data_IF_192600982908
#
_entry.id   IF_192600982908
#
_cell.length_a   1.000
_cell.length_b   1.000
_cell.length_c   1.000
_cell.angle_alpha   90.00
_cell.angle_beta   90.00
_cell.angle_gamma   90.00
#
_symmetry.space_group_name_H-M   'P 1'
#
loop_
_entity.id
_entity.type
_entity.pdbx_description
1 polymer ?
#
# COMPACT_ATOMS: atom_id res chain seq x y z
N UNK A 1 12.44 3.78 17.00
CA UNK A 1 12.01 4.98 16.74
C UNK A 1 12.01 5.69 15.49
N UNK A 2 11.18 6.26 14.94
CA UNK A 2 11.30 7.20 13.41
C UNK A 2 11.90 7.76 13.42
N UNK A 3 13.10 8.49 12.43
CA UNK A 3 13.66 9.28 12.60
C UNK A 3 13.95 10.01 10.99
N UNK A 4 14.42 10.87 10.63
CA UNK A 4 14.48 11.32 9.28
C UNK A 4 14.90 10.62 8.18
N UNK A 5 15.60 10.41 8.45
CA UNK A 5 17.02 9.40 7.59
C UNK A 5 16.15 7.95 7.01
N UNK A 6 14.88 7.68 7.71
CA UNK A 6 14.48 6.43 7.75
C UNK A 6 13.09 7.04 6.90
N UNK A 7 12.75 8.55 6.76
CA UNK A 7 12.02 9.21 5.80
C UNK A 7 12.29 8.95 4.77
N UNK A 8 13.72 9.54 4.51
CA UNK A 8 14.29 9.83 3.43
C UNK A 8 14.90 8.14 2.34
N UNK A 9 14.87 7.86 3.00
CA UNK A 9 15.72 6.33 2.84
C UNK A 9 14.03 5.56 2.56
N UNK A 10 12.47 5.42 2.97
CA UNK A 10 11.34 5.65 2.42
C UNK A 10 11.21 5.98 1.01
N UNK A 11 11.23 7.59 1.08
CA UNK A 11 11.53 7.91 -0.23
C UNK A 11 11.82 7.70 -1.05
N UNK A 12 13.38 7.14 -1.07
CA UNK A 12 13.99 6.54 -2.03
C UNK A 12 13.31 5.58 -3.03
N UNK A 13 12.79 4.43 -1.74
CA UNK A 13 12.96 3.01 -1.75
C UNK A 13 11.19 3.18 -3.20
N UNK A 14 10.41 4.41 -2.57
CA UNK A 14 9.38 4.43 -2.83
C UNK A 14 9.30 5.31 -4.32
N UNK A 15 10.56 5.25 -4.89
CA UNK A 15 10.34 6.05 -6.47
C UNK A 15 9.91 6.01 -7.21
N UNK A 16 10.14 4.70 -7.56
CA UNK A 16 9.88 4.20 -8.45
C UNK A 16 8.26 3.62 -8.46
N UNK A 17 8.03 3.11 -7.32
CA UNK A 17 6.77 2.70 -7.10
C UNK A 17 5.45 3.19 -7.06
N UNK A 18 5.40 4.40 -5.82
CA UNK A 18 4.24 5.34 -5.08
C UNK A 18 4.61 6.53 -6.54
N UNK A 19 3.52 6.90 -7.06
CA UNK A 19 3.13 7.73 -7.54
C UNK A 19 3.16 9.42 -6.46
N UNK A 20 3.83 10.38 -7.08
CA UNK A 20 3.97 11.51 -6.29
C UNK A 20 2.51 12.26 -6.66
N UNK A 21 1.89 11.93 -5.83
CA UNK A 21 0.33 12.57 -5.95
C UNK A 21 0.11 14.18 -5.60
N UNK A 22 -0.42 15.02 -6.30
CA UNK A 22 -0.32 16.38 -5.51
C UNK A 22 -1.00 16.61 -4.25
N UNK A 23 -0.34 17.76 -3.54
CA UNK A 23 -1.39 18.73 -2.88
C UNK A 23 -1.93 19.66 -3.64
N UNK A 24 -3.28 19.57 -3.10
CA UNK A 24 -4.47 20.41 -4.07
C UNK A 24 -5.28 21.23 -2.80
N UNK A 25 -4.85 22.62 -2.93
CA UNK A 25 -5.51 23.51 -1.90
C UNK A 25 -7.34 23.46 -2.18
N UNK A 26 -8.01 23.45 -0.74
CA UNK A 26 -9.05 23.20 -0.65
C UNK A 26 -9.83 24.31 -0.13
N UNK A 27 -9.79 25.89 -0.55
CA UNK A 27 -10.31 26.96 0.12
C UNK A 27 -12.01 26.83 0.11
N UNK A 28 -13.13 26.12 -0.81
CA UNK A 28 -14.19 25.90 -0.48
C UNK A 28 -14.71 24.84 0.58
N UNK A 29 -13.80 23.88 1.23
CA UNK A 29 -14.74 23.16 2.51
C UNK A 29 -13.48 23.62 3.76
N UNK A 30 -13.21 24.58 3.65
CA UNK A 30 -12.78 25.41 5.47
C UNK A 30 -12.76 26.74 5.16
N UNK A 31 -13.01 27.46 5.98
CA UNK A 31 -13.23 29.04 6.18
C UNK A 31 -12.20 29.48 7.48
N UNK A 32 -12.08 28.68 8.15
CA UNK A 32 -11.60 28.69 9.74
C UNK A 32 -9.52 28.18 9.09
N UNK A 33 -9.23 27.76 8.24
CA UNK A 33 -7.94 26.92 8.09
C UNK A 33 -7.55 26.89 6.43
N UNK A 34 -6.27 27.11 6.30
CA UNK A 34 -6.17 26.66 4.54
C UNK A 34 -6.06 25.28 4.70
N UNK A 35 -6.74 24.39 4.43
CA UNK A 35 -6.79 23.26 3.75
C UNK A 35 -6.42 22.46 2.52
N UNK A 36 -5.85 21.77 2.25
CA UNK A 36 -4.99 20.92 1.56
C UNK A 36 -5.15 19.68 1.66
N UNK A 37 -5.50 18.82 0.60
CA UNK A 37 -5.77 17.26 -0.05
C UNK A 37 -4.96 16.58 -0.34
N UNK A 38 -4.14 16.22 0.34
CA UNK A 38 -3.36 14.69 -0.83
C UNK A 38 -4.02 13.78 -1.20
N UNK A 39 -3.86 13.67 -2.57
CA UNK A 39 -4.91 12.90 -3.40
C UNK A 39 -4.73 11.57 -3.52
N UNK A 40 -4.34 11.25 -2.22
CA UNK A 40 -3.82 9.44 -2.16
C UNK A 40 -4.72 8.64 -2.68
N UNK A 41 -5.70 8.87 -3.03
CA UNK A 41 -7.26 7.90 -3.89
C UNK A 41 -6.65 7.88 -5.13
N UNK A 42 -5.61 8.98 -5.97
CA UNK A 42 -5.19 8.83 -7.16
C UNK A 42 -3.88 7.73 -6.98
N UNK A 43 -3.36 7.31 -5.92
CA UNK A 43 -2.43 6.00 -5.80
C UNK A 43 -2.48 4.98 -6.61
N UNK A 44 -1.61 4.34 -6.62
CA UNK A 44 -1.08 2.96 -7.63
C UNK A 44 -2.42 2.19 -7.28
N UNK A 45 -2.47 1.91 -6.10
CA UNK A 45 -3.86 0.87 -5.25
C UNK A 45 -4.57 1.82 -4.82
N UNK A 46 -5.07 2.70 -5.51
CA UNK A 46 -5.89 3.81 -5.12
C UNK A 46 -6.36 4.41 -3.54
N UNK A 47 -4.34 4.02 -2.77
CA UNK A 47 -5.03 4.78 -1.40
C UNK A 47 -3.37 4.65 -1.38
N UNK A 48 -3.05 5.20 -0.05
CA UNK A 48 -1.90 5.29 0.88
C UNK A 48 -0.99 4.62 1.39
N UNK A 49 -1.86 3.15 0.99
CA UNK A 49 -1.10 1.44 1.73
C UNK A 49 -0.18 1.11 1.09
N UNK A 50 -0.23 1.31 -0.21
CA UNK A 50 1.02 0.91 -0.76
C UNK A 50 2.60 1.83 -0.48
N UNK A 51 2.59 2.70 -0.10
CA UNK A 51 3.57 3.42 0.62
C UNK A 51 4.46 2.58 1.87
N UNK A 52 3.26 2.11 2.76
CA UNK A 52 3.83 1.45 4.50
C UNK A 52 4.08 -0.17 3.85
N UNK A 53 3.05 -0.88 2.77
CA UNK A 53 2.99 -1.70 2.36
C UNK A 53 4.68 -2.31 1.56
N UNK A 54 4.76 -1.36 0.87
CA UNK A 54 5.80 -1.60 -0.50
C UNK A 54 7.36 -1.68 0.73
N UNK A 55 7.19 -0.37 1.29
CA UNK A 55 8.65 -0.08 2.08
C UNK A 55 8.36 -0.99 3.62
N UNK A 56 7.95 -1.95 3.83
CA UNK A 56 7.97 -2.59 5.03
C UNK A 56 8.89 -3.86 4.18
N UNK A 57 8.08 -4.35 2.80
CA UNK A 57 8.43 -6.00 2.42
C UNK A 57 10.00 -5.64 1.73
N UNK A 58 10.18 -4.31 1.47
CA UNK A 58 11.13 -3.72 1.04
C UNK A 58 12.82 -4.37 2.46
N UNK A 59 12.14 -4.12 3.28
CA UNK A 59 13.36 -4.65 4.26
C UNK A 59 13.36 -6.10 5.09
N UNK A 60 12.61 -6.92 4.29
CA UNK A 60 12.53 -8.04 4.55
C UNK A 60 14.31 -8.60 4.28
N UNK A 61 14.46 -9.49 5.05
CA UNK A 61 15.48 -10.04 4.92
C UNK A 61 15.51 -11.53 4.03
N UNK A 62 16.59 -11.75 3.19
CA UNK A 62 16.35 -13.04 2.07
C UNK A 62 15.34 -14.13 3.26
N UNK A 63 15.82 -14.57 4.46
CA UNK A 63 15.31 -15.65 4.42
C UNK A 63 13.42 -15.53 4.82
N UNK A 64 13.53 -13.98 5.04
CA UNK A 64 11.83 -13.69 5.51
C UNK A 64 11.16 -13.46 4.21
N UNK A 65 11.86 -13.59 3.16
CA UNK A 65 11.10 -13.02 1.71
C UNK A 65 10.78 -14.34 0.91
N UNK A 66 11.79 -15.42 1.64
CA UNK A 66 11.59 -16.84 0.46
C UNK A 66 10.42 -17.67 1.61
N UNK A 67 10.00 -17.44 3.27
CA UNK A 67 8.88 -17.19 3.38
C UNK A 67 7.71 -16.52 2.97
N UNK A 68 7.61 -15.91 2.29
CA UNK A 68 6.74 -15.32 1.93
C UNK A 68 6.00 -14.31 3.29
N UNK A 69 4.96 -13.56 2.71
CA UNK A 69 4.20 -12.81 3.62
C UNK A 69 3.21 -12.86 3.64
N UNK A 70 2.17 -12.66 4.46
CA UNK A 70 0.62 -13.41 5.05
C UNK A 70 0.35 -11.64 5.61
N UNK A 71 -0.88 -10.91 4.67
CA UNK A 71 -1.95 -10.34 5.69
C UNK A 71 -3.49 -10.77 5.68
N UNK A 72 -4.01 -9.74 6.64
CA UNK A 72 -4.97 -10.36 7.02
C UNK A 72 -6.04 -8.95 6.77
N UNK A 73 -6.68 -8.61 5.80
CA UNK A 73 -7.40 -7.52 5.41
C UNK A 73 -8.20 -7.38 4.18
N UNK A 74 -9.37 -7.17 3.84
CA UNK A 74 -10.20 -7.29 2.58
C UNK A 74 -10.51 -5.76 2.07
N UNK A 75 -9.61 -4.61 2.47
CA UNK A 75 -9.45 -3.85 2.22
C UNK A 75 -7.73 -2.56 1.48
N UNK A 76 -8.00 -2.13 1.47
CA UNK A 76 -6.78 -1.26 0.52
C UNK A 76 -4.99 -1.87 0.99
N UNK A 77 -5.63 -2.05 2.33
CA UNK A 77 -4.03 -3.07 3.14
C UNK A 77 -3.74 -3.85 2.34
N UNK A 78 -4.85 -4.79 1.89
CA UNK A 78 -4.52 -6.20 1.22
C UNK A 78 -4.02 -5.81 -0.29
N UNK A 79 -4.35 -4.92 -0.86
CA UNK A 79 -3.84 -4.45 -2.30
C UNK A 79 -2.33 -3.81 -2.38
N UNK A 80 -2.37 -2.97 -1.41
CA UNK A 80 -0.66 -2.67 -1.01
C UNK A 80 -0.10 -3.64 -0.79
N UNK A 81 -0.41 -4.82 0.09
CA UNK A 81 0.86 -5.70 0.49
C UNK A 81 0.42 -6.97 -1.22
N UNK A 82 -0.52 -6.97 -1.81
CA UNK A 82 -0.39 -7.54 -2.51
C UNK A 82 0.65 -7.20 -4.17
N UNK A 83 0.59 -5.55 -4.40
CA UNK A 83 1.06 -4.83 -5.16
C UNK A 83 2.73 -5.38 -5.14
N UNK A 84 2.65 -4.92 -3.49
CA UNK A 84 4.38 -5.38 -2.68
C UNK A 84 4.78 -6.19 -3.10
N UNK A 85 4.49 -7.37 -2.69
CA UNK A 85 4.72 -9.24 -3.00
C UNK A 85 5.17 -9.04 -4.40
N UNK A 86 4.26 -8.99 -4.99
CA UNK A 86 4.76 -9.49 -6.49
C UNK A 86 5.72 -8.76 -7.32
N UNK A 87 5.89 -7.24 -6.83
CA UNK A 87 6.87 -6.45 -7.72
C UNK A 87 8.48 -6.89 -6.61
N UNK A 88 8.10 -7.50 -5.65
CA UNK A 88 9.63 -8.27 -5.25
C UNK A 88 9.96 -9.27 -5.82
N UNK A 89 9.11 -9.74 -6.17
CA UNK A 89 8.91 -11.30 -6.45
C UNK A 89 8.69 -12.60 -4.93
N UNK A 90 7.88 -11.88 -4.32
CA UNK A 90 7.57 -12.64 -3.04
C UNK A 90 6.31 -13.00 -2.94
N UNK A 91 6.25 -14.72 -2.70
CA UNK A 91 4.74 -15.17 -2.40
C UNK A 91 4.18 -14.32 -1.18
N UNK A 92 2.59 -14.03 -1.73
CA UNK A 92 1.97 -13.27 -0.75
C UNK A 92 0.71 -14.32 -0.15
N UNK A 93 0.06 -14.02 0.80
CA UNK A 93 -1.47 -14.88 1.11
C UNK A 93 -1.95 -13.52 1.81
N UNK A 94 -2.99 -13.38 0.96
CA UNK A 94 -4.48 -12.26 2.06
C UNK A 94 -5.33 -13.22 2.25
N UNK A 95 -5.34 -12.85 4.03
CA UNK A 95 -7.13 -14.01 4.36
C UNK A 95 -7.64 -12.81 4.46
N UNK A 96 -9.19 -12.52 4.13
CA UNK A 96 -10.48 -12.41 3.87
C UNK A 96 -11.26 -12.74 4.66
N UNK A 97 -13.01 -11.99 5.34
CA UNK A 97 -13.74 -12.52 5.82
C UNK A 97 -14.68 -12.89 4.52
N UNK A 98 -15.58 -13.90 4.31
CA UNK A 98 -16.52 -14.28 3.37
C UNK A 98 -17.16 -13.52 2.90
N UNK A 99 -17.82 -12.59 3.80
CA UNK A 99 -18.84 -11.02 3.48
C UNK A 99 -17.52 -10.03 2.59
N UNK A 100 -16.12 -10.24 2.33
CA UNK A 100 -15.41 -9.13 1.68
C UNK A 100 -15.69 -8.67 0.52
N UNK A 101 -15.69 -7.40 0.14
CA UNK A 101 -16.63 -6.59 -0.75
C UNK A 101 -15.88 -7.36 -2.27
N UNK A 102 -16.65 -7.94 -3.69
CA UNK A 102 -16.01 -8.40 -4.47
C UNK A 102 -15.32 -7.63 -5.28
N UNK A 103 -15.59 -6.42 -5.53
CA UNK A 103 -14.47 -6.05 -5.89
C UNK A 103 -12.67 -5.65 -5.39
N UNK A 104 -12.88 -5.53 -4.06
CA UNK A 104 -11.99 -6.04 -3.47
C UNK A 104 -10.86 -7.15 -3.53
N UNK A 105 -11.58 -8.42 -3.70
CA UNK A 105 -11.44 -9.74 -3.86
C UNK A 105 -10.42 -9.76 -4.88
N UNK A 106 -10.89 -9.60 -6.31
CA UNK A 106 -10.92 -9.29 -7.77
C UNK A 106 -9.26 -8.43 -7.97
N UNK A 107 -9.55 -7.06 -7.33
CA UNK A 107 -8.33 -5.82 -7.20
C UNK A 107 -7.38 -6.82 -6.80
N UNK A 108 -7.71 -7.59 -5.40
CA UNK A 108 -6.36 -8.39 -4.97
C UNK A 108 -5.93 -9.35 -5.43
N UNK A 109 -6.49 -10.11 -6.61
CA UNK A 109 -6.18 -11.35 -7.27
C UNK A 109 -5.54 -10.80 -8.18
N UNK A 110 -5.68 -10.04 -9.13
CA UNK A 110 -5.21 -9.13 -9.94
C UNK A 110 -3.89 -8.43 -9.87
N UNK A 111 -3.16 -8.81 -8.51
CA UNK A 111 -2.23 -8.27 -7.82
C UNK A 111 -1.71 -9.38 -7.78
N UNK A 112 -2.03 -10.89 -8.47
CA UNK A 112 -0.97 -12.31 -7.87
C UNK A 112 -0.90 -12.49 -6.61
N UNK A 113 -1.86 -12.20 -5.75
CA UNK A 113 -1.95 -12.73 -4.33
C UNK A 113 -2.77 -14.08 -4.16
N UNK A 114 -2.07 -14.57 -3.65
CA UNK A 114 -2.93 -16.16 -3.13
C UNK A 114 -4.40 -15.16 -2.42
N UNK A 115 -5.58 -15.12 -2.67
CA UNK A 115 -6.86 -15.42 -1.37
C UNK A 115 -7.47 -16.67 -0.64
N UNK A 116 -6.94 -16.31 0.69
CA UNK A 116 -7.89 -17.73 2.03
C UNK A 116 -8.93 -16.38 2.17
N UNK A 117 -10.11 -17.04 2.44
CA UNK A 117 -11.34 -17.06 2.74
C UNK A 117 -11.89 -17.67 3.98
#
# INVERSE_FOLDING_TARGET
>A
MLTLDKIYHAAFVLKDVARKTDLIEAPKLSKDCQLYLKTENLQVTGSFKVRGAYYKISQLSKEESDKGVIACSAGNHAQGVALAATRRGIRSIVCMPDGAPIMKVENTKNLLSLIHI
#
